data_IF_739227465277
#
_entry.id   IF_739227465277
#
_cell.length_a   1.000
_cell.length_b   1.000
_cell.length_c   1.000
_cell.angle_alpha   90.00
_cell.angle_beta   90.00
_cell.angle_gamma   90.00
#
_symmetry.space_group_name_H-M   'P 1'
#
loop_
_entity.id
_entity.type
_entity.pdbx_description
1 polymer ?
#
# COMPACT_ATOMS: atom_id res chain seq x y z
N UNK A 1 -52.28 -27.47 2.85
CA UNK A 1 -51.89 -28.29 3.87
C UNK A 1 -52.26 -29.20 3.42
N UNK A 2 -51.57 -30.72 3.96
CA UNK A 2 -50.24 -31.30 4.14
C UNK A 2 -49.35 -32.11 2.75
N UNK A 3 -48.20 -32.25 3.11
CA UNK A 3 -47.59 -31.92 4.17
C UNK A 3 -47.50 -33.74 4.09
N UNK A 4 -46.30 -34.46 3.30
CA UNK A 4 -46.48 -35.82 3.94
C UNK A 4 -44.81 -36.13 4.18
N UNK A 5 -44.05 -36.06 5.02
CA UNK A 5 -43.96 -36.88 6.26
C UNK A 5 -43.21 -37.79 5.96
N UNK A 6 -41.82 -38.13 6.23
CA UNK A 6 -40.73 -38.69 6.18
C UNK A 6 -41.53 -40.45 7.21
N UNK A 7 -40.80 -41.04 7.40
CA UNK A 7 -41.11 -42.31 7.79
C UNK A 7 -39.62 -42.94 7.72
N UNK A 8 -39.43 -42.58 8.70
CA UNK A 8 -37.87 -43.86 9.14
C UNK A 8 -38.48 -45.16 9.45
N UNK A 9 -37.60 -46.21 9.08
CA UNK A 9 -37.86 -47.44 9.40
C UNK A 9 -37.14 -48.24 10.46
N UNK A 10 -36.82 -48.73 11.40
CA UNK A 10 -36.23 -49.29 12.27
C UNK A 10 -35.56 -50.53 12.24
N UNK A 11 -34.30 -50.54 13.37
CA UNK A 11 -33.17 -51.65 13.46
C UNK A 11 -33.29 -53.31 12.96
N UNK A 12 -32.18 -53.58 12.55
CA UNK A 12 -31.42 -54.53 13.45
C UNK A 12 -32.55 -56.35 13.06
N UNK A 13 -31.52 -57.63 12.63
CA UNK A 13 -30.67 -57.56 14.09
C UNK A 13 -28.56 -58.58 13.19
N UNK A 14 -27.92 -58.27 13.27
CA UNK A 14 -26.64 -58.71 13.63
C UNK A 14 -26.40 -60.32 13.15
N UNK A 15 -25.29 -60.61 12.71
CA UNK A 15 -24.82 -61.91 12.53
C UNK A 15 -23.35 -61.28 12.85
N UNK A 16 -22.83 -62.29 14.32
CA UNK A 16 -21.56 -62.20 14.96
C UNK A 16 -21.40 -63.77 14.24
N UNK A 17 -20.00 -64.01 13.68
CA UNK A 17 -19.14 -64.83 14.05
C UNK A 17 -17.33 -64.05 14.12
N UNK A 18 -16.95 -64.21 15.69
CA UNK A 18 -15.99 -63.90 15.91
C UNK A 18 -15.03 -65.15 15.95
N UNK A 19 -13.17 -64.20 15.98
CA UNK A 19 -12.49 -64.56 16.82
C UNK A 19 -11.57 -65.83 15.85
N UNK A 20 -10.77 -65.50 15.18
CA UNK A 20 -8.89 -66.16 15.90
C UNK A 20 -7.84 -65.16 15.28
N UNK A 21 -7.33 -64.62 16.63
CA UNK A 21 -6.25 -64.50 16.86
C UNK A 21 -4.79 -64.79 17.23
N UNK A 22 -3.84 -64.39 16.67
CA UNK A 22 -2.62 -64.93 17.19
C UNK A 22 -1.25 -64.55 16.07
N UNK A 23 -1.09 -63.20 16.25
CA UNK A 23 0.64 -63.29 17.49
C UNK A 23 1.68 -63.38 16.56
N UNK A 24 2.28 -62.60 16.08
CA UNK A 24 3.88 -62.55 16.14
C UNK A 24 4.10 -60.69 16.13
N UNK A 25 4.51 -60.41 17.01
CA UNK A 25 5.25 -59.58 17.79
C UNK A 25 6.72 -59.15 17.27
N UNK A 26 7.25 -58.17 16.22
CA UNK A 26 8.74 -57.96 16.66
C UNK A 26 9.04 -57.08 15.38
N UNK A 27 7.96 -55.79 15.42
CA UNK A 27 8.95 -54.77 14.64
C UNK A 27 8.51 -53.26 15.24
N UNK A 28 8.70 -52.73 15.88
CA UNK A 28 8.68 -51.47 16.87
C UNK A 28 10.13 -50.89 16.36
N UNK A 29 10.57 -50.96 15.22
CA UNK A 29 11.24 -50.11 14.86
C UNK A 29 10.61 -48.68 14.47
N UNK A 30 11.19 -47.96 15.31
CA UNK A 30 10.74 -46.02 15.49
C UNK A 30 11.19 -45.78 14.00
N UNK A 31 9.81 -45.16 13.30
CA UNK A 31 9.99 -44.40 12.56
C UNK A 31 9.21 -42.81 12.98
N UNK A 32 10.91 -42.32 13.34
CA UNK A 32 10.68 -40.82 14.03
C UNK A 32 10.17 -40.24 12.73
N UNK A 33 9.08 -39.48 12.32
CA UNK A 33 9.09 -38.71 11.37
C UNK A 33 9.60 -37.28 12.23
N UNK A 34 10.88 -36.67 11.09
CA UNK A 34 11.84 -35.70 11.91
C UNK A 34 10.03 -34.86 10.86
N UNK A 35 9.29 -34.27 12.28
CA UNK A 35 8.84 -33.17 11.25
C UNK A 35 9.85 -32.00 11.52
N UNK A 36 10.09 -31.84 10.51
CA UNK A 36 11.36 -30.92 9.82
C UNK A 36 10.46 -29.50 10.04
N UNK A 37 11.18 -28.63 11.10
CA UNK A 37 10.28 -27.28 10.91
C UNK A 37 10.01 -26.83 10.54
N UNK A 38 9.18 -26.22 9.66
CA UNK A 38 8.11 -25.80 9.12
C UNK A 38 8.76 -24.11 9.30
N UNK A 39 9.54 -24.10 8.37
CA UNK A 39 10.40 -22.57 8.16
C UNK A 39 8.99 -21.77 7.78
N UNK A 40 8.69 -20.86 8.72
CA UNK A 40 7.32 -20.22 7.65
C UNK A 40 8.45 -18.96 7.45
N UNK A 41 8.62 -18.61 6.45
CA UNK A 41 9.84 -17.51 5.67
C UNK A 41 8.54 -16.69 5.57
N UNK A 42 8.60 -15.47 5.95
CA UNK A 42 8.24 -14.24 6.46
C UNK A 42 8.45 -13.83 7.78
N UNK A 43 9.85 -13.05 7.75
CA UNK A 43 10.02 -11.42 8.47
C UNK A 43 9.11 -10.88 7.74
N UNK A 44 8.37 -10.51 8.33
CA UNK A 44 7.47 -9.33 8.01
C UNK A 44 8.06 -7.97 7.93
N UNK A 45 8.52 -7.81 6.20
CA UNK A 45 8.78 -6.47 5.61
C UNK A 45 8.68 -5.47 6.78
N UNK A 46 9.17 -4.67 7.37
CA UNK A 46 8.54 -3.27 8.43
C UNK A 46 8.08 -2.21 7.83
N UNK A 47 8.61 -2.00 6.53
CA UNK A 47 8.42 -0.75 5.59
C UNK A 47 7.12 -1.23 4.85
N UNK A 48 6.64 -2.50 4.44
CA UNK A 48 5.28 -2.94 3.74
C UNK A 48 4.10 -2.60 4.72
N UNK A 49 3.02 -1.26 4.12
CA UNK A 49 2.14 -0.91 4.28
C UNK A 49 0.81 -1.44 3.74
N UNK A 50 0.99 -2.42 2.59
CA UNK A 50 0.05 -3.23 2.02
C UNK A 50 -0.51 -4.61 3.03
N UNK A 51 -1.86 -4.89 3.18
CA UNK A 51 -2.07 -6.27 3.92
C UNK A 51 -1.91 -7.38 2.76
N UNK A 52 -1.83 -7.29 1.75
CA UNK A 52 -0.98 -8.42 0.74
C UNK A 52 0.62 -8.52 1.23
N UNK A 53 0.99 -9.82 1.46
CA UNK A 53 2.51 -10.04 1.73
C UNK A 53 3.20 -9.29 0.15
N UNK A 54 3.92 -8.92 0.59
CA UNK A 54 5.01 -8.76 -0.61
C UNK A 54 5.05 -9.96 -1.32
N UNK A 55 5.13 -9.98 -2.49
CA UNK A 55 5.92 -10.53 -3.71
C UNK A 55 6.40 -9.59 -4.70
N UNK A 56 7.64 -10.27 -3.88
CA UNK A 56 8.53 -9.21 -5.24
C UNK A 56 8.90 -9.05 -6.98
N UNK A 57 8.75 -10.63 -7.20
CA UNK A 57 8.68 -11.25 -8.52
C UNK A 57 7.33 -11.59 -8.89
N UNK A 58 6.92 -11.88 -10.59
CA UNK A 58 5.84 -13.11 -10.78
C UNK A 58 6.36 -13.63 -11.12
N UNK A 59 5.23 -15.35 -10.76
CA UNK A 59 5.49 -16.51 -11.76
C UNK A 59 4.69 -16.61 -12.94
N UNK A 60 5.73 -16.43 -14.16
CA UNK A 60 5.15 -16.75 -15.23
C UNK A 60 4.69 -18.15 -15.38
N UNK A 61 4.25 -19.01 -14.81
CA UNK A 61 3.60 -20.31 -15.15
C UNK A 61 2.56 -19.99 -14.34
N UNK A 62 2.47 -19.16 -13.75
CA UNK A 62 0.77 -18.46 -12.85
C UNK A 62 -0.19 -17.80 -13.55
N UNK A 63 0.40 -17.12 -14.86
CA UNK A 63 -0.36 -16.24 -15.55
C UNK A 63 -0.07 -17.25 -16.75
N UNK A 64 1.11 -18.16 -17.89
CA UNK A 64 0.55 -18.44 -18.81
C UNK A 64 0.85 -19.63 -19.03
N UNK A 65 0.62 -20.24 -19.92
CA UNK A 65 -0.13 -21.75 -20.19
C UNK A 65 0.32 -22.11 -21.56
N UNK A 66 1.38 -21.52 -22.45
CA UNK A 66 1.77 -21.86 -23.38
C UNK A 66 3.60 -22.28 -22.73
N UNK A 67 4.37 -22.31 -24.06
CA UNK A 67 5.75 -22.62 -23.82
C UNK A 67 6.53 -21.82 -22.90
N UNK A 68 7.47 -22.44 -22.18
CA UNK A 68 8.38 -21.40 -21.39
C UNK A 68 8.81 -20.63 -21.91
N UNK A 69 9.04 -19.23 -21.00
CA UNK A 69 9.48 -17.87 -21.47
C UNK A 69 11.12 -17.96 -20.84
N UNK A 70 11.43 -18.74 -20.31
CA UNK A 70 12.58 -18.29 -19.49
C UNK A 70 14.29 -18.50 -20.36
N UNK A 71 14.79 -17.61 -20.98
CA UNK A 71 15.95 -17.47 -21.39
C UNK A 71 15.21 -16.90 -22.68
N UNK A 72 14.35 -16.29 -22.99
CA UNK A 72 13.79 -15.38 -24.86
C UNK A 72 14.15 -14.18 -24.35
N UNK A 73 15.10 -13.75 -24.98
CA UNK A 73 15.81 -12.57 -25.55
C UNK A 73 14.66 -12.09 -26.61
N UNK A 74 13.56 -11.31 -25.81
CA UNK A 74 12.27 -10.95 -26.57
C UNK A 74 12.98 -9.20 -27.29
N UNK A 75 13.96 -8.71 -26.96
CA UNK A 75 14.49 -7.67 -27.80
C UNK A 75 14.97 -8.07 -29.38
N UNK A 76 15.38 -9.17 -29.78
CA UNK A 76 16.14 -9.75 -30.99
C UNK A 76 15.30 -9.67 -32.06
N UNK A 77 13.54 -9.65 -31.57
CA UNK A 77 12.66 -9.25 -32.91
C UNK A 77 12.35 -7.96 -32.85
N UNK A 78 12.33 -7.12 -33.67
CA UNK A 78 12.39 -5.83 -33.63
C UNK A 78 10.67 -5.31 -33.43
N UNK A 79 9.44 -6.28 -34.44
CA UNK A 79 8.57 -5.79 -34.15
C UNK A 79 7.99 -6.11 -32.84
N UNK A 80 8.17 -7.39 -31.72
CA UNK A 80 8.48 -7.24 -30.79
C UNK A 80 8.57 -6.53 -29.61
N UNK A 81 9.76 -5.69 -30.25
CA UNK A 81 10.34 -4.51 -28.86
C UNK A 81 9.66 -3.31 -29.29
N UNK A 82 9.24 -3.16 -29.98
CA UNK A 82 8.06 -1.93 -30.51
C UNK A 82 6.89 -2.27 -29.78
N UNK A 83 6.28 -3.44 -29.94
CA UNK A 83 5.04 -4.00 -29.32
C UNK A 83 5.01 -3.85 -27.70
N UNK A 84 5.48 -4.38 -27.37
CA UNK A 84 6.05 -4.83 -25.89
C UNK A 84 5.64 -3.62 -25.02
N UNK A 85 6.02 -2.34 -25.04
CA UNK A 85 5.66 -1.12 -24.27
C UNK A 85 4.03 -0.37 -24.24
N UNK A 86 3.73 -0.96 -25.96
CA UNK A 86 2.33 -0.14 -25.91
C UNK A 86 1.59 -1.14 -24.90
N UNK A 87 1.75 -2.30 -25.16
CA UNK A 87 0.72 -3.85 -24.87
C UNK A 87 1.11 -3.59 -23.02
N UNK A 88 2.22 -3.91 -22.69
CA UNK A 88 2.22 -3.09 -21.45
C UNK A 88 1.58 -2.06 -20.14
N UNK A 89 1.63 -0.77 -21.41
CA UNK A 89 0.97 0.33 -20.85
C UNK A 89 -0.50 0.31 -20.42
N UNK A 90 -0.18 0.54 -19.06
CA UNK A 90 -1.67 0.70 -18.50
C UNK A 90 -2.67 1.60 -19.29
N UNK A 91 -2.45 2.91 -20.06
CA UNK A 91 -3.46 3.64 -20.90
C UNK A 91 -3.83 2.84 -22.26
N UNK A 92 -3.23 2.10 -22.38
CA UNK A 92 -3.90 1.03 -23.87
C UNK A 92 -4.83 0.57 -23.32
N UNK A 93 -6.07 0.73 -23.59
CA UNK A 93 -7.34 -0.14 -23.50
C UNK A 93 -7.30 -1.84 -24.50
N UNK A 94 -7.76 -2.85 -23.36
CA UNK A 94 -7.77 -4.11 -23.80
C UNK A 94 -8.05 -4.38 -25.10
N UNK A 95 -9.59 -3.75 -25.72
CA UNK A 95 -9.97 -3.88 -27.14
C UNK A 95 -8.62 -3.53 -28.13
N UNK A 96 -7.87 -2.47 -27.85
CA UNK A 96 -7.01 -1.76 -28.77
C UNK A 96 -5.66 -2.82 -28.30
N UNK A 97 -5.23 -3.53 -27.53
CA UNK A 97 -4.54 -4.29 -27.41
C UNK A 97 -4.78 -5.84 -28.11
N UNK A 98 -5.78 -6.51 -27.78
CA UNK A 98 -6.65 -7.38 -28.46
C UNK A 98 -5.87 -7.22 -30.07
N UNK A 99 -6.91 -5.95 -30.71
CA UNK A 99 -5.98 -5.54 -32.30
C UNK A 99 -5.00 -5.52 -32.59
N UNK A 100 -4.25 -5.53 -32.20
CA UNK A 100 -2.58 -4.99 -31.88
C UNK A 100 -2.09 -6.65 -32.05
N UNK A 101 -2.56 -7.32 -31.08
CA UNK A 101 -2.26 -8.81 -30.80
C UNK A 101 -3.09 -9.72 -31.80
N UNK A 102 -4.18 -9.30 -32.70
CA UNK A 102 -4.65 -9.97 -33.64
C UNK A 102 -3.52 -9.86 -34.96
N UNK A 103 -3.41 -8.29 -35.29
CA UNK A 103 -2.30 -7.85 -36.41
C UNK A 103 -0.94 -8.60 -36.02
N UNK A 104 -0.35 -8.71 -35.22
CA UNK A 104 0.95 -9.21 -34.45
C UNK A 104 0.93 -10.21 -35.25
N UNK A 105 -0.38 -11.43 -34.30
CA UNK A 105 -0.33 -12.71 -34.86
C UNK A 105 -0.57 -12.83 -36.49
N UNK A 106 -1.22 -12.37 -37.43
CA UNK A 106 -1.28 -12.49 -38.78
C UNK A 106 -0.35 -12.19 -39.58
N UNK A 107 0.51 -11.25 -38.73
CA UNK A 107 1.89 -11.15 -39.94
C UNK A 107 3.38 -12.53 -39.00
N UNK A 108 2.65 -12.70 -37.89
CA UNK A 108 3.60 -14.05 -37.20
C UNK A 108 3.83 -14.80 -38.02
N UNK A 109 3.57 -15.50 -39.28
CA UNK A 109 3.48 -16.81 -39.85
C UNK A 109 2.62 -17.67 -39.48
N UNK A 110 3.03 -19.18 -39.90
CA UNK A 110 1.66 -20.15 -39.27
C UNK A 110 2.57 -21.47 -38.53
N UNK A 111 1.50 -21.99 -37.68
CA UNK A 111 2.08 -23.10 -36.92
C UNK A 111 3.02 -22.40 -35.87
N UNK A 112 4.08 -23.44 -36.08
CA UNK A 112 5.44 -23.55 -34.71
C UNK A 112 5.55 -21.92 -34.60
N UNK A 113 5.93 -21.53 -36.22
CA UNK A 113 6.76 -20.04 -36.06
C UNK A 113 6.04 -18.74 -35.15
N UNK A 114 4.59 -19.11 -35.68
CA UNK A 114 3.44 -18.23 -35.14
C UNK A 114 3.61 -18.21 -33.60
N UNK A 115 3.49 -19.69 -33.23
CA UNK A 115 3.47 -19.86 -31.75
C UNK A 115 4.92 -19.26 -31.05
N UNK A 116 6.38 -19.30 -31.78
CA UNK A 116 7.19 -19.09 -31.37
C UNK A 116 7.42 -17.44 -30.79
N UNK A 117 6.89 -16.65 -31.87
CA UNK A 117 6.86 -15.57 -32.30
C UNK A 117 5.53 -15.00 -30.41
N UNK A 118 4.71 -14.94 -31.16
CA UNK A 118 3.83 -15.01 -29.68
C UNK A 118 3.94 -15.37 -28.04
N UNK A 119 4.69 -16.49 -28.29
CA UNK A 119 5.60 -16.86 -26.94
C UNK A 119 6.74 -15.70 -26.44
N UNK A 120 7.11 -15.49 -27.95
CA UNK A 120 8.36 -13.85 -27.41
C UNK A 120 7.91 -12.82 -26.91
N UNK A 121 6.68 -12.64 -27.60
CA UNK A 121 5.57 -11.69 -27.06
C UNK A 121 5.28 -11.23 -25.87
N UNK A 122 4.83 -12.50 -25.33
CA UNK A 122 4.43 -12.47 -23.85
C UNK A 122 5.78 -12.31 -23.25
N UNK A 123 6.22 -12.91 -23.62
CA UNK A 123 7.89 -13.45 -22.53
C UNK A 123 8.29 -11.62 -22.54
N UNK A 124 8.69 -10.62 -23.35
CA UNK A 124 8.46 -9.35 -23.29
C UNK A 124 7.27 -8.84 -22.13
N UNK A 125 6.28 -9.04 -22.75
CA UNK A 125 4.74 -8.22 -21.72
C UNK A 125 5.38 -8.46 -20.63
N UNK A 126 5.32 -9.96 -19.81
CA UNK A 126 5.57 -10.20 -18.82
C UNK A 126 6.89 -9.46 -17.98
N UNK A 127 7.87 -9.61 -19.04
CA UNK A 127 8.93 -9.06 -18.00
C UNK A 127 9.14 -7.21 -17.95
N UNK A 128 8.30 -6.60 -18.73
CA UNK A 128 8.31 -5.12 -19.18
C UNK A 128 7.06 -5.11 -17.76
N UNK A 129 6.26 -5.53 -17.50
CA UNK A 129 5.15 -5.42 -16.33
C UNK A 129 5.47 -6.10 -15.18
N UNK A 130 6.43 -7.09 -15.05
CA UNK A 130 7.17 -7.39 -13.72
C UNK A 130 8.49 -6.25 -13.30
N UNK A 131 9.13 -5.20 -14.07
CA UNK A 131 10.00 -4.52 -13.85
C UNK A 131 9.08 -3.43 -13.50
N UNK A 132 8.14 -3.12 -14.11
CA UNK A 132 7.40 -1.70 -13.94
C UNK A 132 6.59 -2.21 -12.38
N UNK A 133 6.25 -3.14 -12.28
CA UNK A 133 5.63 -3.84 -10.63
C UNK A 133 6.83 -3.57 -9.41
N UNK A 134 7.74 -3.95 -9.59
CA UNK A 134 8.75 -4.04 -8.84
C UNK A 134 9.56 -2.57 -8.51
N UNK A 135 9.25 -1.55 -9.93
CA UNK A 135 9.58 0.01 -9.36
C UNK A 135 8.52 0.60 -8.72
N UNK A 136 7.35 -0.20 -8.72
CA UNK A 136 6.38 0.66 -7.42
C UNK A 136 6.40 0.13 -6.49
N UNK A 137 6.56 -1.37 -6.38
CA UNK A 137 6.55 -1.72 -5.02
C UNK A 137 7.99 -1.49 -4.22
N UNK A 138 9.04 -1.26 -4.41
CA UNK A 138 10.21 0.00 -4.05
C UNK A 138 9.65 1.20 -3.88
N UNK A 139 8.71 2.37 -4.50
CA UNK A 139 7.86 3.43 -4.47
C UNK A 139 6.92 2.89 -3.21
N UNK A 140 6.71 2.11 -3.23
CA UNK A 140 5.58 1.77 -2.02
C UNK A 140 6.04 1.63 -0.61
N UNK A 141 7.49 1.25 -0.67
CA UNK A 141 8.33 0.86 0.16
C UNK A 141 8.76 2.50 1.07
N UNK A 142 9.44 3.25 -0.20
CA UNK A 142 9.90 4.47 0.30
C UNK A 142 8.81 5.58 0.76
N UNK A 143 7.87 5.38 0.41
CA UNK A 143 5.77 6.11 0.33
C UNK A 143 6.52 5.56 1.98
N UNK A 144 6.34 4.29 2.46
CA UNK A 144 6.04 4.12 4.13
C UNK A 144 7.33 4.55 4.86
N UNK A 145 8.19 4.49 4.10
CA UNK A 145 9.57 4.83 4.70
C UNK A 145 9.54 6.66 5.20
N UNK A 146 8.92 7.13 4.48
CA UNK A 146 8.42 8.77 4.70
C UNK A 146 7.39 9.00 5.39
N UNK A 147 6.30 7.99 5.59
CA UNK A 147 5.18 8.23 6.33
C UNK A 147 6.07 7.88 7.95
N UNK A 148 6.39 6.72 7.80
CA UNK A 148 7.53 7.25 9.52
C UNK A 148 8.01 7.72 10.16
N UNK A 149 8.75 8.52 9.17
CA UNK A 149 9.54 9.60 9.10
C UNK A 149 8.87 10.41 9.59
N UNK A 150 7.96 11.04 8.37
CA UNK A 150 7.00 11.93 9.04
C UNK A 150 6.12 12.16 10.91
N UNK A 151 6.14 10.72 11.15
CA UNK A 151 5.18 10.16 11.91
C UNK A 151 6.08 10.77 13.32
N UNK A 152 6.80 10.19 13.05
CA UNK A 152 8.34 10.80 14.47
C UNK A 152 8.39 12.06 14.42
N UNK A 153 8.77 12.87 13.17
CA UNK A 153 8.76 13.99 13.32
C UNK A 153 7.33 15.45 14.01
N UNK A 154 6.49 14.33 13.30
CA UNK A 154 5.22 15.36 14.25
C UNK A 154 4.97 14.65 15.89
N UNK A 155 5.18 13.58 16.09
CA UNK A 155 5.44 13.54 17.82
C UNK A 155 6.62 14.41 18.25
N UNK A 156 7.91 14.48 17.94
CA UNK A 156 8.83 15.19 18.25
C UNK A 156 8.68 16.48 18.38
N UNK A 157 7.72 17.38 17.51
CA UNK A 157 7.44 18.91 17.39
C UNK A 157 6.59 18.94 18.52
N UNK A 158 5.12 18.02 18.79
CA UNK A 158 4.43 17.81 19.40
C UNK A 158 4.41 17.82 20.83
N UNK A 159 5.68 17.08 21.01
CA UNK A 159 6.60 17.25 22.27
C UNK A 159 7.29 18.82 22.58
N UNK A 160 7.90 19.48 21.78
CA UNK A 160 8.29 20.75 22.13
C UNK A 160 7.10 21.80 21.94
N UNK A 161 6.04 21.68 21.11
CA UNK A 161 5.03 22.59 21.60
C UNK A 161 4.10 22.24 22.76
N UNK A 162 4.23 20.78 23.14
CA UNK A 162 3.97 20.97 24.62
C UNK A 162 4.51 21.67 26.01
N UNK A 163 6.30 21.52 25.81
CA UNK A 163 7.00 21.50 26.69
C UNK A 163 6.59 23.89 26.25
N UNK A 164 6.88 24.14 25.07
CA UNK A 164 6.71 25.37 24.83
C UNK A 164 5.62 25.93 25.97
N UNK A 165 4.13 25.49 25.37
CA UNK A 165 2.37 25.81 26.27
C UNK A 165 3.13 25.92 27.54
N UNK A 166 3.62 24.65 28.14
CA UNK A 166 4.02 24.51 29.43
C UNK A 166 4.61 25.84 30.21
N UNK A 167 5.41 26.10 29.58
CA UNK A 167 6.45 27.07 29.99
C UNK A 167 5.93 28.45 30.05
N UNK A 168 5.24 28.85 28.75
CA UNK A 168 4.42 30.09 28.40
C UNK A 168 3.52 29.77 29.69
N UNK A 169 2.93 28.75 29.75
CA UNK A 169 1.81 29.15 31.07
C UNK A 169 2.25 29.09 32.20
N UNK A 170 3.35 28.78 32.62
CA UNK A 170 4.01 29.03 33.92
C UNK A 170 4.84 30.56 33.85
N UNK A 171 5.04 31.11 33.10
CA UNK A 171 5.62 32.48 32.98
C UNK A 171 4.73 33.47 33.01
N UNK A 172 3.53 32.50 32.98
CA UNK A 172 2.40 34.08 32.42
C UNK A 172 1.65 33.37 34.20
N UNK A 173 1.47 32.19 34.86
CA UNK A 173 1.51 32.40 36.61
C UNK A 173 1.95 33.06 37.20
N UNK A 174 3.37 33.31 36.76
CA UNK A 174 4.30 33.82 37.72
C UNK A 174 4.52 35.39 37.47
N UNK A 175 3.69 35.70 36.92
CA UNK A 175 3.43 36.81 36.88
C UNK A 175 2.18 38.01 37.80
N UNK A 176 1.54 36.58 37.92
CA UNK A 176 0.36 37.10 38.51
C UNK A 176 0.22 36.96 40.15
N UNK A 177 1.50 36.32 40.77
CA UNK A 177 1.83 36.74 42.08
C UNK A 177 3.06 37.37 42.68
N UNK A 178 3.33 38.52 40.94
CA UNK A 178 4.19 39.46 41.77
C UNK A 178 3.71 41.01 41.16
N UNK A 179 2.00 40.85 41.84
CA UNK A 179 1.73 42.29 41.51
C UNK A 179 0.19 41.75 42.55
N UNK A 180 0.75 42.21 43.92
CA UNK A 180 -0.50 42.76 45.07
C UNK A 180 0.02 43.82 45.83
N UNK A 181 -0.18 44.94 45.38
CA UNK A 181 -0.08 46.22 46.35
C UNK A 181 -2.05 46.20 46.54
N UNK A 182 -1.87 46.17 47.48
CA UNK A 182 -3.68 46.83 48.08
C UNK A 182 -3.70 48.19 47.76
N UNK A 183 -4.81 47.97 47.10
CA UNK A 183 -5.70 49.37 47.07
C UNK A 183 -7.25 48.98 46.66
N UNK A 184 -7.34 49.94 48.00
CA UNK A 184 -9.39 50.72 48.56
C UNK A 184 -10.19 51.27 47.22
N UNK A 185 -10.97 50.64 47.38
CA UNK A 185 -12.28 51.38 46.65
C UNK A 185 -12.22 52.64 46.27
N UNK A 186 -13.26 52.87 44.86
CA UNK A 186 -14.14 53.82 44.78
C UNK A 186 -14.87 53.61 43.50
N UNK A 187 -16.06 53.63 43.65
CA UNK A 187 -17.44 53.67 42.72
C UNK A 187 -17.61 54.28 41.54
N UNK A 188 -17.72 54.09 40.84
CA UNK A 188 -19.08 53.85 39.62
C UNK A 188 -18.92 55.24 38.79
N UNK A 189 -19.89 55.65 37.86
CA UNK A 189 -19.92 54.42 36.11
C UNK A 189 -19.88 55.31 35.29
N UNK A 190 -19.97 55.17 33.72
CA UNK A 190 -20.89 55.46 32.51
C UNK A 190 -20.04 54.70 31.16
N UNK A 191 -21.34 54.51 30.65
CA UNK A 191 -21.22 53.69 29.19
C UNK A 191 -21.51 55.15 28.23
N UNK A 192 -20.43 54.13 27.24
CA UNK A 192 -20.44 54.29 25.45
C UNK A 192 -19.81 53.32 24.78
N UNK A 193 -20.48 52.86 23.84
CA UNK A 193 -20.68 52.38 22.57
C UNK A 193 -21.10 53.15 21.68
N UNK A 194 -21.10 53.26 20.27
CA UNK A 194 -20.31 52.53 19.53
C UNK A 194 -19.69 53.66 18.44
N UNK A 195 -18.94 52.46 17.39
CA UNK A 195 -18.70 52.30 15.87
C UNK A 195 -17.69 53.15 15.07
N UNK A 196 -17.71 52.16 13.76
CA UNK A 196 -17.15 52.42 12.82
C UNK A 196 -15.56 51.86 12.42
N UNK A 197 -16.13 50.83 11.80
CA UNK A 197 -15.93 50.70 10.02
C UNK A 197 -14.76 51.06 9.50
N UNK A 198 -14.13 50.10 8.35
CA UNK A 198 -13.58 49.35 7.28
C UNK A 198 -13.15 48.99 6.95
N UNK A 199 -12.34 47.70 6.28
CA UNK A 199 -11.66 47.76 4.95
C UNK A 199 -10.02 47.78 5.06
N UNK A 200 -9.39 46.69 4.64
CA UNK A 200 -9.72 45.80 3.42
C UNK A 200 -8.44 45.79 2.47
N UNK A 201 -7.47 44.83 2.13
CA UNK A 201 -6.12 44.90 1.56
C UNK A 201 -5.49 43.59 1.12
N UNK A 202 -5.34 42.82 0.58
CA UNK A 202 -4.22 41.81 -0.06
C UNK A 202 -2.89 41.58 0.41
N UNK A 203 -3.17 40.42 -0.10
CA UNK A 203 -1.88 39.10 0.54
C UNK A 203 -0.55 39.57 -0.06
N UNK A 204 0.34 38.78 0.68
CA UNK A 204 1.56 38.53 -0.10
C UNK A 204 2.30 37.59 0.23
N UNK A 205 2.78 36.96 -0.83
CA UNK A 205 3.42 35.88 -0.94
C UNK A 205 4.96 35.82 -0.39
N UNK A 206 5.50 34.74 0.41
CA UNK A 206 6.61 35.20 0.72
C UNK A 206 7.15 33.34 1.25
N UNK A 207 8.40 33.42 0.40
CA UNK A 207 9.16 32.73 0.48
C UNK A 207 9.96 32.82 1.60
N UNK A 208 9.90 31.44 2.78
CA UNK A 208 11.19 31.39 3.88
C UNK A 208 12.66 30.99 3.49
N UNK A 209 13.79 31.96 3.54
CA UNK A 209 14.93 31.85 3.64
C UNK A 209 15.08 32.10 5.23
N UNK A 210 15.46 31.27 6.65
CA UNK A 210 15.74 31.98 7.69
C UNK A 210 17.31 32.08 8.11
N UNK A 211 17.41 33.48 8.10
CA UNK A 211 18.55 34.30 8.01
C UNK A 211 18.32 34.62 10.07
N UNK A 212 18.99 34.24 10.97
CA UNK A 212 19.60 34.37 12.44
C UNK A 212 19.44 35.74 12.36
N UNK A 213 18.30 36.05 13.71
CA UNK A 213 18.45 37.88 14.51
C UNK A 213 17.48 37.79 16.03
N UNK A 214 17.80 38.27 17.29
CA UNK A 214 17.82 38.19 18.03
C UNK A 214 16.10 39.34 18.38
N UNK A 215 16.11 39.48 20.06
CA UNK A 215 15.13 39.89 20.30
C UNK A 215 14.05 39.80 21.66
N UNK A 216 14.53 39.70 22.69
CA UNK A 216 13.28 39.26 23.69
C UNK A 216 11.80 39.82 23.08
N UNK A 217 10.57 39.28 23.64
CA UNK A 217 9.42 38.76 22.82
C UNK A 217 8.64 38.43 22.37
N UNK A 218 10.02 37.46 21.78
CA UNK A 218 9.71 36.50 20.41
C UNK A 218 9.08 35.25 21.21
N UNK A 219 8.83 34.86 21.69
CA UNK A 219 8.30 32.87 22.66
C UNK A 219 6.69 33.09 22.31
N UNK A 220 6.14 34.06 22.45
CA UNK A 220 4.53 33.28 21.85
C UNK A 220 4.70 33.06 20.24
N UNK A 221 5.34 34.24 19.18
CA UNK A 221 5.56 33.89 17.86
C UNK A 221 6.32 32.41 17.68
N UNK A 222 7.21 31.98 18.24
CA UNK A 222 7.71 30.53 18.23
C UNK A 222 6.82 29.48 18.71
N UNK A 223 5.82 29.57 19.45
CA UNK A 223 5.03 28.64 20.10
C UNK A 223 3.74 28.29 19.38
N UNK A 224 3.42 29.43 18.44
CA UNK A 224 2.23 29.46 17.54
C UNK A 224 2.69 29.09 16.07
N UNK A 225 3.97 29.37 15.58
CA UNK A 225 4.72 28.23 14.44
C UNK A 225 5.30 27.30 14.67
N UNK A 226 5.32 26.54 15.75
CA UNK A 226 5.52 24.96 15.92
C UNK A 226 4.19 24.61 16.31
N UNK A 227 2.85 25.68 16.26
CA UNK A 227 1.52 25.02 16.17
C UNK A 227 0.69 25.07 15.14
N UNK A 228 1.34 25.40 14.03
CA UNK A 228 1.27 25.80 12.55
C UNK A 228 1.77 24.67 12.05
N UNK A 229 3.66 23.70 12.26
CA UNK A 229 3.84 23.38 11.67
C UNK A 229 3.61 22.30 12.37
N UNK A 230 3.13 21.44 13.47
CA UNK A 230 2.44 20.28 13.68
C UNK A 230 1.13 19.92 12.77
N UNK A 231 0.10 20.86 12.95
CA UNK A 231 -0.73 21.08 12.49
C UNK A 231 -0.52 20.65 10.85
N UNK A 232 0.27 21.37 10.15
CA UNK A 232 0.47 21.09 8.95
C UNK A 232 0.85 19.44 8.75
N UNK A 233 1.93 19.29 8.92
CA UNK A 233 2.02 18.12 8.68
C UNK A 233 1.56 16.88 9.15
N UNK A 234 0.62 16.86 10.27
CA UNK A 234 -0.67 16.03 10.70
C UNK A 234 -1.49 15.93 9.71
N UNK A 235 -1.65 17.14 9.35
CA UNK A 235 -2.23 17.11 7.55
C UNK A 235 -1.69 16.74 6.72
N UNK A 236 -0.49 16.69 6.65
CA UNK A 236 -0.02 15.74 5.51
C UNK A 236 -0.04 14.17 5.43
N UNK A 237 0.42 14.00 7.03
CA UNK A 237 0.60 12.24 7.45
C UNK A 237 -1.08 11.81 7.24
N UNK A 238 -2.06 12.58 7.77
CA UNK A 238 -3.71 11.78 7.46
C UNK A 238 -3.85 11.46 5.54
N UNK A 239 -3.64 12.36 4.98
CA UNK A 239 -3.92 12.97 3.48
C UNK A 239 -3.28 11.79 2.90
N UNK A 240 -1.71 11.14 3.47
CA UNK A 240 -1.33 10.26 2.50
C UNK A 240 -1.55 8.53 3.40
N UNK A 241 -1.86 8.57 4.66
CA UNK A 241 -2.40 7.61 5.26
C UNK A 241 -3.44 7.36 4.66
N UNK A 242 -4.63 7.74 4.37
CA UNK A 242 -6.12 7.56 3.21
C UNK A 242 -5.57 7.30 2.08
N UNK A 243 -4.12 7.48 1.31
CA UNK A 243 -4.09 7.33 0.06
C UNK A 243 -3.57 5.63 -0.03
N UNK A 244 -2.63 5.36 1.07
CA UNK A 244 -2.16 3.73 0.88
C UNK A 244 -2.99 3.25 0.34
N UNK A 245 -4.21 2.59 0.39
CA UNK A 245 -5.47 1.57 -0.44
C UNK A 245 -4.81 1.85 -1.71
N UNK A 246 -5.14 3.25 -2.15
CA UNK A 246 -4.93 2.95 -3.91
C UNK A 246 -3.22 2.93 -4.54
N UNK A 247 -2.53 3.09 -3.58
CA UNK A 247 -1.08 2.85 -3.72
C UNK A 247 -1.19 1.62 -4.10
N UNK A 248 -1.69 0.46 -3.08
CA UNK A 248 -1.66 -0.46 -2.74
C UNK A 248 -1.95 -1.61 -3.75
N UNK A 249 -2.94 -1.05 -4.48
CA UNK A 249 -3.59 -1.31 -5.50
C UNK A 249 -3.58 -1.51 -7.43
N UNK A 250 -2.27 -0.38 -7.25
CA UNK A 250 -1.65 0.06 -7.95
C UNK A 250 -0.93 -1.43 -8.93
N UNK A 251 -0.08 -2.42 -7.85
CA UNK A 251 0.67 -3.47 -8.19
C UNK A 251 -0.53 -4.67 -9.09
N UNK A 252 -1.87 -4.72 -8.22
CA UNK A 252 -2.49 -5.72 -8.83
C UNK A 252 -3.09 -5.04 -10.16
N UNK A 253 -3.45 -4.35 -10.36
CA UNK A 253 -3.56 -4.01 -11.98
C UNK A 253 -3.13 -4.02 -12.91
N UNK A 254 -1.64 -3.76 -12.76
CA UNK A 254 -0.81 -4.89 -13.40
C UNK A 254 -0.95 -6.08 -13.62
N UNK A 255 -0.70 -6.69 -12.80
CA UNK A 255 -1.37 -8.23 -12.54
C UNK A 255 -2.44 -8.83 -12.89
N UNK A 256 -3.12 -7.95 -13.61
CA UNK A 256 -4.80 -8.32 -13.89
C UNK A 256 -4.24 -7.76 -15.81
N UNK A 257 -3.44 -7.04 -15.60
CA UNK A 257 -3.09 -6.57 -17.00
C UNK A 257 -2.34 -7.41 -17.77
N UNK A 258 -1.59 -7.77 -17.29
CA UNK A 258 -0.39 -9.31 -17.54
C UNK A 258 -1.28 -10.38 -18.18
N UNK A 259 -2.38 -10.86 -17.06
CA UNK A 259 -3.02 -11.87 -17.02
C UNK A 259 -4.09 -11.46 -18.39
N UNK A 260 -4.64 -11.19 -18.53
CA UNK A 260 -5.47 -10.34 -20.06
C UNK A 260 -4.38 -10.45 -21.30
N UNK A 261 -3.27 -10.02 -21.06
CA UNK A 261 -2.69 -10.13 -22.46
C UNK A 261 -2.17 -11.42 -22.23
N UNK A 262 -1.73 -12.16 -21.60
CA UNK A 262 -1.68 -13.97 -21.43
C UNK A 262 -2.90 -14.22 -22.18
N UNK A 263 -4.16 -14.06 -21.72
CA UNK A 263 -5.13 -15.17 -22.56
C UNK A 263 -5.16 -14.61 -23.84
N UNK A 264 -5.33 -13.36 -24.03
CA UNK A 264 -5.61 -12.90 -25.53
C UNK A 264 -4.69 -13.46 -26.42
N UNK A 265 -2.83 -13.46 -26.38
CA UNK A 265 -1.99 -14.02 -27.27
C UNK A 265 -2.45 -15.35 -26.97
N UNK A 266 -3.01 -16.14 -25.68
CA UNK A 266 -2.76 -17.49 -26.02
C UNK A 266 -4.34 -17.87 -27.52
N UNK A 267 -5.04 -16.70 -26.97
CA UNK A 267 -6.59 -17.41 -28.11
C UNK A 267 -6.58 -16.91 -29.46
N UNK A 268 -5.03 -16.77 -29.95
CA UNK A 268 -4.47 -16.20 -31.49
C UNK A 268 -3.67 -17.61 -31.48
N UNK A 269 -2.69 -18.22 -30.62
CA UNK A 269 -1.65 -19.48 -31.14
C UNK A 269 -2.86 -20.84 -31.44
N UNK A 270 -1.59 -21.11 -32.64
CA UNK A 270 -2.82 -22.41 -33.74
C UNK A 270 -2.32 -23.62 -32.41
#
# INVERSE_FOLDING_TARGET
MPARRFRLRPDAPLRRTALSAALCAAGALGLALAAAPAHAAGGADPLWPCIQPKVPTLAAGQMWAGPTIEGINWHDDPKVAELVPILAARRTPMDEADSLINAFAADAGSGADKNKRLTMLFAGVFDEINTQRSRILAGIERYSKHQVDLSKRIKEESLELSRAKKAEKKAAAGKTDASAPDAKAATAPNSATPSGAAAGGTGQSGTNQNTAGQGGNGQAGSTAELEKEVLWDTRIYDARHQAVSAVCESPVILEQRVFALARAIQNVMD
#
